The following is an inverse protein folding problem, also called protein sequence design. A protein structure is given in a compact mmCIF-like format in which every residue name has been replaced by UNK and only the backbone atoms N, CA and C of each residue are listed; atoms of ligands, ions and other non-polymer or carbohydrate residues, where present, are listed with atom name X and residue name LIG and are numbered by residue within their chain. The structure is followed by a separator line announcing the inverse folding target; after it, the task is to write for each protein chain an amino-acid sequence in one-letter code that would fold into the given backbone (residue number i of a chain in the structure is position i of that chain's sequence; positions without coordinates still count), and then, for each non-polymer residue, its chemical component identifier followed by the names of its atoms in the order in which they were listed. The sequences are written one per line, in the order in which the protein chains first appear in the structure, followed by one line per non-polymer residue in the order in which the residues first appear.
data_IF_584243043944
#
_entry.id   IF_584243043944
#
_cell.length_a   1.000
_cell.length_b   1.000
_cell.length_c   1.000
_cell.angle_alpha   90.00
_cell.angle_beta   90.00
_cell.angle_gamma   90.00
#
_symmetry.space_group_name_H-M   'P 1'
#
loop_
_entity.id
_entity.type
_entity.pdbx_description
1 polymer ?
#
# COMPACT_ATOMS: atom_id res chain seq x y z
N UNK A 1 16.92 0.14 51.54
CA UNK A 1 17.33 0.17 52.89
C UNK A 1 16.55 0.53 53.93
N UNK A 2 15.64 -0.64 54.53
CA UNK A 2 15.15 -1.02 55.26
C UNK A 2 14.80 -2.18 56.22
N UNK A 3 16.43 -2.41 56.93
CA UNK A 3 16.57 -3.24 57.69
C UNK A 3 15.43 -3.29 59.35
N UNK A 4 14.49 -4.07 59.35
CA UNK A 4 13.59 -4.46 60.33
C UNK A 4 14.75 -5.14 61.21
N UNK A 5 15.21 -4.70 62.24
CA UNK A 5 16.11 -5.56 63.07
C UNK A 5 15.37 -5.52 64.55
N UNK A 6 14.78 -6.90 64.44
CA UNK A 6 14.00 -7.53 65.77
C UNK A 6 14.59 -7.06 66.98
N UNK A 7 14.18 -6.16 67.45
CA UNK A 7 14.54 -5.27 68.85
C UNK A 7 15.00 -6.08 69.99
N UNK A 8 14.42 -7.26 69.72
CA UNK A 8 14.67 -8.55 70.86
C UNK A 8 16.25 -9.52 70.59
N UNK A 9 16.72 -9.42 69.49
CA UNK A 9 18.08 -10.03 69.39
C UNK A 9 19.19 -9.10 69.84
N UNK A 10 19.42 -7.63 69.76
CA UNK A 10 19.78 -6.68 70.58
C UNK A 10 20.15 -7.12 71.86
N UNK A 11 19.10 -7.61 72.81
CA UNK A 11 18.95 -7.94 74.21
C UNK A 11 19.78 -8.74 74.74
N UNK A 12 19.99 -9.64 73.66
CA UNK A 12 20.20 -11.39 74.19
C UNK A 12 19.26 -12.18 74.91
N UNK A 13 18.01 -11.67 74.68
CA UNK A 13 17.17 -12.84 74.96
C UNK A 13 16.96 -13.44 74.38
N UNK A 14 17.21 -13.59 73.15
CA UNK A 14 16.79 -14.97 72.19
C UNK A 14 17.92 -15.72 71.76
N UNK A 15 17.54 -17.04 71.40
CA UNK A 15 18.94 -18.31 71.01
C UNK A 15 19.66 -17.78 70.00
N UNK A 16 20.76 -18.09 69.48
CA UNK A 16 21.38 -18.00 68.01
C UNK A 16 21.08 -18.55 66.78
N UNK A 17 19.78 -19.60 67.11
CA UNK A 17 18.99 -20.36 66.01
C UNK A 17 18.12 -19.34 66.03
N UNK A 18 17.37 -18.10 66.48
CA UNK A 18 16.23 -17.73 66.58
C UNK A 18 16.68 -16.03 65.77
N UNK A 19 17.96 -15.81 65.85
CA UNK A 19 18.55 -14.51 65.26
C UNK A 19 18.87 -15.02 63.58
N UNK A 20 19.05 -15.52 63.37
CA UNK A 20 19.15 -16.16 61.57
C UNK A 20 17.47 -16.34 61.57
N UNK A 21 16.97 -14.74 60.85
CA UNK A 21 16.07 -14.95 59.65
C UNK A 21 16.57 -15.16 58.23
N UNK A 22 16.06 -16.59 57.98
CA UNK A 22 16.42 -17.26 56.34
C UNK A 22 16.05 -15.96 55.66
N UNK A 23 16.49 -14.68 55.50
CA UNK A 23 15.80 -13.66 54.73
C UNK A 23 16.42 -13.95 53.08
N UNK A 24 17.06 -15.00 53.10
CA UNK A 24 17.33 -15.04 51.21
C UNK A 24 16.29 -15.79 50.68
N UNK A 25 16.06 -16.96 51.43
CA UNK A 25 14.80 -17.67 50.54
C UNK A 25 13.39 -16.34 50.35
N UNK A 26 13.20 -15.89 51.30
CA UNK A 26 12.24 -14.80 50.56
C UNK A 26 12.41 -13.92 49.94
N UNK A 27 13.56 -13.40 50.04
CA UNK A 27 14.22 -12.26 48.68
C UNK A 27 14.58 -13.02 47.58
N UNK A 28 14.89 -14.37 47.12
CA UNK A 28 14.58 -15.21 46.14
C UNK A 28 13.16 -15.52 45.79
N UNK A 29 12.40 -15.44 45.98
CA UNK A 29 10.67 -15.98 46.32
C UNK A 29 10.00 -14.75 45.40
N UNK A 30 10.76 -13.48 46.04
CA UNK A 30 9.71 -12.16 45.76
C UNK A 30 10.66 -11.87 44.22
N UNK A 31 11.91 -11.96 44.03
CA UNK A 31 12.61 -11.99 42.75
C UNK A 31 11.98 -12.99 41.74
N UNK A 32 11.54 -14.24 42.27
CA UNK A 32 10.77 -15.26 41.34
C UNK A 32 9.74 -14.52 41.07
N UNK A 33 8.80 -14.20 41.77
CA UNK A 33 7.43 -13.97 41.46
C UNK A 33 7.55 -12.46 41.08
N UNK A 34 8.26 -11.57 41.05
CA UNK A 34 8.22 -10.43 39.72
C UNK A 34 8.96 -10.65 38.25
N UNK A 35 10.13 -11.57 38.49
CA UNK A 35 10.24 -12.03 37.17
C UNK A 35 9.14 -12.90 36.22
N UNK A 36 8.41 -13.45 36.88
CA UNK A 36 7.17 -14.45 36.40
C UNK A 36 6.16 -13.12 36.17
N UNK A 37 6.00 -12.12 36.74
CA UNK A 37 4.98 -11.57 36.53
C UNK A 37 5.83 -10.49 35.16
N UNK A 38 6.74 -10.02 34.98
CA UNK A 38 7.53 -9.16 34.20
C UNK A 38 7.66 -10.74 32.60
N UNK A 39 7.87 -11.66 33.13
CA UNK A 39 7.43 -12.73 31.96
C UNK A 39 6.13 -12.68 31.30
N UNK A 40 4.85 -12.79 32.39
CA UNK A 40 3.71 -12.64 31.75
C UNK A 40 3.19 -11.80 31.10
N UNK A 41 3.50 -10.31 31.44
CA UNK A 41 3.10 -8.73 30.95
C UNK A 41 4.62 -9.09 29.68
N UNK A 42 5.18 -9.73 29.50
CA UNK A 42 5.95 -9.95 28.00
C UNK A 42 5.55 -10.68 27.17
N UNK A 43 5.01 -11.80 27.58
CA UNK A 43 3.86 -12.76 26.93
C UNK A 43 2.86 -12.33 26.38
N UNK A 44 2.17 -11.16 27.13
CA UNK A 44 0.70 -10.54 26.70
C UNK A 44 1.18 -9.66 25.57
N UNK A 45 2.59 -8.56 25.77
CA UNK A 45 2.76 -7.72 24.73
C UNK A 45 2.83 -8.22 23.39
N UNK A 46 3.85 -10.04 23.44
CA UNK A 46 3.98 -10.35 22.08
C UNK A 46 3.33 -10.95 21.54
N UNK A 47 1.81 -11.63 22.12
CA UNK A 47 0.99 -11.63 21.40
C UNK A 47 -0.10 -10.78 20.69
N UNK A 48 0.13 -9.47 21.71
CA UNK A 48 -0.53 -8.09 20.80
C UNK A 48 0.33 -7.60 19.59
N UNK A 49 1.29 -7.85 19.45
CA UNK A 49 2.05 -7.56 18.56
C UNK A 49 2.16 -8.72 17.66
N UNK A 50 1.94 -9.68 17.58
CA UNK A 50 1.88 -11.04 16.76
C UNK A 50 0.29 -11.06 15.82
N UNK A 51 -1.36 -10.72 16.94
CA UNK A 51 -1.73 -10.48 16.05
C UNK A 51 -2.09 -8.89 15.45
N UNK A 52 -1.58 -7.94 15.72
CA UNK A 52 -1.13 -6.28 14.82
C UNK A 52 -0.29 -6.97 13.38
N UNK A 53 0.72 -8.16 13.31
CA UNK A 53 1.44 -8.08 12.75
C UNK A 53 0.48 -9.38 11.37
N UNK A 54 -0.11 -10.21 12.08
CA UNK A 54 -1.12 -10.93 10.95
C UNK A 54 -2.26 -9.62 10.31
N UNK A 55 -2.98 -8.89 11.45
CA UNK A 55 -3.44 -7.63 10.83
C UNK A 55 -3.07 -7.10 9.64
N UNK A 56 -1.74 -6.92 9.76
CA UNK A 56 -0.96 -6.03 8.71
C UNK A 56 -0.55 -6.78 7.23
N UNK A 57 -0.07 -8.21 7.53
CA UNK A 57 0.04 -9.11 6.31
C UNK A 57 -1.05 -9.44 5.79
N UNK A 58 -2.23 -9.57 6.36
CA UNK A 58 -3.66 -9.41 5.25
C UNK A 58 -3.85 -8.03 4.86
N UNK A 59 -3.65 -7.07 5.32
CA UNK A 59 -3.91 -5.76 4.81
C UNK A 59 -2.98 -5.78 3.61
N UNK A 60 -1.84 -6.14 3.27
CA UNK A 60 -0.94 -6.16 2.55
C UNK A 60 -0.98 -6.85 1.02
N UNK A 61 -1.82 -8.37 1.70
CA UNK A 61 -2.17 -9.07 0.81
C UNK A 61 -3.69 -8.22 -0.47
N UNK A 62 -4.43 -7.80 0.44
CA UNK A 62 -5.52 -6.62 -0.04
C UNK A 62 -5.23 -6.15 -0.98
N UNK A 63 -4.19 -4.90 -0.28
CA UNK A 63 -3.39 -4.11 -1.01
C UNK A 63 -3.08 -4.30 -2.24
N UNK A 64 -2.41 -5.23 -2.57
CA UNK A 64 -1.51 -6.00 -4.09
C UNK A 64 -2.40 -7.00 -4.89
N UNK A 65 -3.64 -7.16 -4.44
CA UNK A 65 -4.33 -7.53 -5.23
C UNK A 65 -5.13 -6.67 -6.72
N UNK A 66 -5.15 -5.67 -6.60
CA UNK A 66 -4.88 -4.46 -7.91
C UNK A 66 -3.56 -4.40 -8.75
N UNK A 67 -2.53 -5.00 -7.69
CA UNK A 67 -1.35 -4.98 -8.72
C UNK A 67 -0.96 -6.39 -9.63
N UNK A 68 -0.28 -5.55 -10.43
CA UNK A 68 -0.20 -6.87 -11.67
C UNK A 68 1.18 -6.66 -12.51
N UNK A 69 2.34 -7.48 -12.79
CA UNK A 69 3.64 -6.98 -13.00
C UNK A 69 3.97 -7.72 -14.41
N UNK A 70 4.25 -7.54 -15.71
CA UNK A 70 4.75 -7.82 -16.49
C UNK A 70 6.46 -7.31 -16.86
N UNK A 71 6.84 -8.52 -17.51
CA UNK A 71 7.85 -8.41 -18.03
C UNK A 71 7.85 -7.87 -19.91
N UNK A 72 8.71 -7.19 -20.40
CA UNK A 72 8.74 -6.37 -21.22
C UNK A 72 9.74 -7.74 -22.29
N UNK A 73 9.56 -7.91 -23.42
CA UNK A 73 11.01 -8.90 -23.95
C UNK A 73 12.23 -8.45 -24.16
N UNK A 74 12.16 -7.32 -23.59
CA UNK A 74 13.68 -6.97 -23.86
C UNK A 74 14.36 -7.07 -21.99
N UNK A 75 13.53 -7.88 -21.10
CA UNK A 75 13.76 -7.77 -19.60
C UNK A 75 13.57 -6.89 -18.73
N UNK A 76 12.90 -5.59 -19.17
CA UNK A 76 12.86 -4.73 -17.99
C UNK A 76 10.70 -4.78 -17.48
N UNK A 77 11.28 -5.37 -16.23
CA UNK A 77 9.71 -5.41 -15.26
C UNK A 77 9.21 -3.66 -15.12
N UNK A 78 7.48 -4.01 -15.72
CA UNK A 78 6.88 -2.80 -15.19
C UNK A 78 5.62 -3.49 -13.99
N UNK A 79 5.27 -2.90 -12.93
CA UNK A 79 4.10 -3.47 -12.55
C UNK A 79 3.31 -2.41 -12.64
N UNK A 80 1.99 -2.92 -12.46
CA UNK A 80 0.54 -1.52 -12.63
C UNK A 80 -0.32 -2.10 -11.45
N UNK A 81 -1.06 -1.40 -11.30
CA UNK A 81 -2.17 -0.94 -10.07
C UNK A 81 -3.24 -0.45 -10.26
N UNK A 82 -4.28 -0.63 -10.34
CA UNK A 82 -5.52 -0.27 -10.53
C UNK A 82 -6.01 0.50 -9.17
N UNK A 83 -6.46 1.79 -9.11
CA UNK A 83 -6.39 2.79 -8.31
C UNK A 83 -7.74 2.96 -8.21
N UNK A 84 -8.73 2.35 -7.70
CA UNK A 84 -9.93 2.67 -7.39
C UNK A 84 -11.16 3.94 -7.06
N UNK A 85 -10.05 4.64 -6.32
CA UNK A 85 -10.45 6.03 -6.15
C UNK A 85 -10.48 7.34 -7.24
N UNK A 86 -11.72 7.49 -7.25
CA UNK A 86 -12.54 8.39 -8.41
C UNK A 86 -11.86 9.76 -8.25
N UNK A 87 -10.31 10.15 -9.13
CA UNK A 87 -9.97 11.08 -9.02
C UNK A 87 -10.13 11.77 -10.41
N UNK A 88 -9.78 13.24 -10.27
CA UNK A 88 -9.63 14.08 -11.73
C UNK A 88 -8.13 13.93 -12.24
N UNK A 89 -7.86 13.99 -13.31
CA UNK A 89 -6.71 13.59 -14.03
C UNK A 89 -5.65 13.99 -13.11
N UNK A 90 -5.38 15.02 -12.96
CA UNK A 90 -4.21 15.77 -11.85
C UNK A 90 -4.54 15.27 -10.47
N UNK A 91 -5.16 15.21 -10.05
CA UNK A 91 -5.18 14.40 -8.41
C UNK A 91 -4.99 13.07 -8.84
N UNK A 92 -4.96 12.20 -9.65
CA UNK A 92 -4.75 10.75 -10.20
C UNK A 92 -3.42 10.65 -10.70
N UNK A 93 -2.75 11.47 -10.82
CA UNK A 93 -1.26 11.81 -11.44
C UNK A 93 -0.93 11.71 -9.90
N UNK A 94 -1.30 13.08 -9.62
CA UNK A 94 -0.53 13.40 -8.35
C UNK A 94 -0.26 12.09 -7.01
N UNK A 95 -1.48 11.41 -6.98
CA UNK A 95 -1.97 10.06 -6.20
C UNK A 95 -0.52 9.14 -6.79
N UNK A 96 -0.32 8.27 -7.86
CA UNK A 96 0.70 8.06 -8.08
C UNK A 96 1.98 8.34 -7.66
N UNK A 97 2.45 9.63 -7.87
CA UNK A 97 3.50 9.86 -7.84
C UNK A 97 3.71 9.99 -6.36
N UNK A 98 3.15 10.19 -5.63
CA UNK A 98 2.79 9.92 -3.58
C UNK A 98 3.23 8.52 -3.69
N UNK A 99 2.75 7.03 -4.49
CA UNK A 99 2.60 5.84 -3.84
C UNK A 99 4.49 5.33 -3.37
N UNK A 100 5.24 6.07 -4.74
CA UNK A 100 6.71 5.20 -4.48
C UNK A 100 7.70 6.66 -5.24
N UNK A 101 8.70 6.77 -5.79
CA UNK A 101 9.69 7.56 -6.20
C UNK A 101 9.66 6.53 -7.74
N UNK A 102 9.63 7.74 -8.97
CA UNK A 102 9.67 6.99 -10.39
C UNK A 102 7.86 6.21 -10.77
N UNK A 103 6.94 6.25 -9.80
CA UNK A 103 5.68 5.87 -10.12
C UNK A 103 4.79 7.13 -10.44
N UNK A 104 4.45 7.18 -11.70
CA UNK A 104 3.38 8.08 -12.14
C UNK A 104 2.00 6.72 -13.15
N UNK A 105 1.33 7.92 -13.24
CA UNK A 105 0.28 7.32 -14.61
C UNK A 105 0.61 6.50 -15.71
N UNK A 106 0.29 5.42 -16.20
CA UNK A 106 1.04 4.14 -17.14
C UNK A 106 0.48 5.44 -18.07
N UNK A 107 2.24 4.87 -18.64
CA UNK A 107 2.62 5.33 -20.17
C UNK A 107 1.93 3.90 -21.25
N UNK A 108 1.48 3.67 -22.44
CA UNK A 108 1.26 2.68 -22.89
C UNK A 108 1.96 2.65 -24.28
N UNK A 109 3.02 2.19 -24.59
CA UNK A 109 3.64 2.32 -25.20
C UNK A 109 3.96 0.80 -26.42
N UNK A 110 3.03 -0.03 -26.38
CA UNK A 110 2.93 -1.32 -26.81
C UNK A 110 1.82 -1.90 -27.08
N UNK A 111 1.42 -2.75 -28.35
CA UNK A 111 0.15 -3.08 -28.25
C UNK A 111 0.21 -4.62 -27.29
N UNK A 112 1.25 -5.24 -26.98
CA UNK A 112 1.24 -5.83 -25.88
C UNK A 112 0.99 -5.48 -24.35
N UNK A 113 1.49 -4.39 -24.33
CA UNK A 113 1.35 -3.62 -23.01
C UNK A 113 -0.01 -3.47 -22.89
N UNK A 114 -0.70 -2.75 -23.91
CA UNK A 114 -2.03 -2.27 -24.23
C UNK A 114 -2.86 -3.78 -23.86
N UNK A 115 -2.98 -4.86 -24.14
CA UNK A 115 -3.53 -6.28 -23.94
C UNK A 115 -3.49 -6.47 -22.49
N UNK A 116 -2.00 -6.49 -22.46
CA UNK A 116 -1.96 -6.55 -20.73
C UNK A 116 -2.88 -6.16 -20.05
N UNK A 117 -2.76 -4.86 -19.90
CA UNK A 117 -3.78 -4.25 -19.17
C UNK A 117 -5.69 -4.11 -19.20
N UNK A 118 -5.58 -4.26 -20.53
CA UNK A 118 -7.48 -4.27 -20.95
C UNK A 118 -7.36 -5.74 -20.14
N UNK A 119 -6.48 -7.20 -20.02
CA UNK A 119 -6.38 -8.20 -19.29
C UNK A 119 -7.00 -8.08 -17.72
N UNK A 120 -5.79 -7.45 -17.46
CA UNK A 120 -5.67 -6.93 -15.94
C UNK A 120 -7.23 -6.49 -14.89
N UNK A 121 -7.35 -5.12 -16.20
CA UNK A 121 -8.81 -4.22 -15.92
C UNK A 121 -9.93 -5.22 -15.13
N UNK A 122 -10.03 -6.19 -16.70
CA UNK A 122 -10.69 -7.38 -16.69
C UNK A 122 -10.65 -8.15 -15.45
N UNK A 123 -9.98 -8.97 -14.91
CA UNK A 123 -9.83 -9.87 -14.36
C UNK A 123 -10.03 -8.98 -12.57
N UNK A 124 -8.90 -8.04 -12.26
CA UNK A 124 -9.47 -7.18 -11.03
C UNK A 124 -10.93 -6.58 -10.88
N UNK A 125 -11.39 -6.81 -11.83
CA UNK A 125 -13.23 -6.43 -11.90
C UNK A 125 -13.40 -5.02 -12.12
N UNK A 126 -14.80 -4.78 -12.21
CA UNK A 126 -14.66 -3.23 -12.59
C UNK A 126 -15.41 -2.01 -11.72
N UNK A 127 -15.27 -2.54 -10.41
CA UNK A 127 -15.49 -2.17 -9.42
C UNK A 127 -15.80 -0.89 -8.99
N UNK A 128 -16.84 -0.73 -10.04
CA UNK A 128 -17.40 1.14 -9.88
C UNK A 128 -16.32 1.63 -11.07
N UNK A 129 -15.09 1.32 -11.87
CA UNK A 129 -14.30 1.80 -13.23
C UNK A 129 -14.40 1.14 -14.44
N UNK A 130 -15.60 2.49 -14.95
CA UNK A 130 -16.21 2.10 -16.46
C UNK A 130 -15.14 3.40 -16.85
N UNK A 131 -14.20 3.77 -16.35
CA UNK A 131 -13.69 4.66 -17.10
C UNK A 131 -12.35 4.79 -16.23
N UNK A 132 -10.88 5.39 -16.85
CA UNK A 132 -9.58 4.61 -16.46
C UNK A 132 -8.57 5.17 -17.00
N UNK A 133 -8.31 6.48 -15.93
CA UNK A 133 -6.88 7.48 -16.53
C UNK A 133 -6.13 6.97 -16.46
N UNK A 134 -4.96 7.25 -17.75
CA UNK A 134 -3.97 6.71 -18.06
C UNK A 134 -2.80 8.20 -17.89
N UNK A 135 -1.29 8.10 -18.30
CA UNK A 135 -0.70 9.21 -18.72
C UNK A 135 -1.09 10.45 -19.80
N UNK A 136 -2.04 9.74 -20.49
CA UNK A 136 -1.84 10.20 -22.20
C UNK A 136 -3.11 11.36 -21.79
N UNK A 137 -2.12 12.66 -22.63
CA UNK A 137 -2.42 13.78 -22.47
C UNK A 137 -2.30 14.57 -24.07
N UNK A 138 -3.75 15.52 -24.42
CA UNK A 138 -3.15 16.12 -25.46
C UNK A 138 -2.43 17.48 -25.32
N UNK A 139 -1.18 17.90 -26.00
CA UNK A 139 -1.10 19.14 -25.91
C UNK A 139 -1.20 20.52 -26.75
N UNK A 140 -1.35 21.62 -26.56
CA UNK A 140 -1.55 22.68 -27.29
C UNK A 140 -1.60 22.75 -28.78
N UNK A 141 -0.69 22.25 -28.99
CA UNK A 141 -0.57 21.72 -30.71
C UNK A 141 -1.40 20.41 -31.07
N UNK A 142 -1.85 20.21 -30.26
CA UNK A 142 -2.87 19.04 -30.46
C UNK A 142 -2.74 17.50 -30.68
N UNK A 143 -1.77 17.45 -30.50
CA UNK A 143 -0.02 16.10 -30.29
C UNK A 143 -0.53 15.56 -28.72
N UNK A 144 -0.85 13.72 -28.97
CA UNK A 144 -1.05 13.08 -28.27
C UNK A 144 0.42 12.91 -27.35
N UNK A 145 0.86 13.21 -26.11
CA UNK A 145 2.30 12.72 -25.42
C UNK A 145 1.90 11.76 -23.81
N UNK A 146 2.87 10.82 -23.82
CA UNK A 146 2.27 10.31 -22.57
C UNK A 146 2.92 11.24 -21.34
N UNK A 147 2.50 11.57 -20.13
CA UNK A 147 3.21 12.79 -19.95
C UNK A 147 4.12 12.77 -18.64
N UNK A 148 4.07 10.95 -18.18
CA UNK A 148 4.95 10.23 -17.62
C UNK A 148 6.25 10.03 -18.13
N UNK A 149 6.41 10.12 -18.87
CA UNK A 149 7.93 9.79 -20.23
C UNK A 149 8.33 10.89 -21.29
N UNK A 150 7.08 11.73 -21.06
CA UNK A 150 7.78 13.11 -21.89
C UNK A 150 7.33 12.79 -23.83
N UNK A 151 7.14 11.18 -23.91
CA UNK A 151 7.16 10.93 -25.38
C UNK A 151 5.94 10.94 -26.25
N UNK A 152 6.06 11.44 -27.53
CA UNK A 152 4.51 11.14 -28.14
C UNK A 152 3.94 9.72 -28.07
N UNK A 153 2.58 9.67 -28.68
CA UNK A 153 2.10 8.60 -28.74
C UNK A 153 2.68 7.82 -30.18
N UNK A 154 3.42 6.43 -30.11
CA UNK A 154 4.14 5.89 -31.22
C UNK A 154 3.25 4.60 -31.26
N UNK A 155 1.86 4.41 -30.22
CA UNK A 155 1.16 3.13 -30.28
C UNK A 155 -0.29 3.51 -30.19
N UNK A 156 -1.39 3.40 -30.55
CA UNK A 156 -2.80 4.21 -30.11
C UNK A 156 -3.57 2.17 -30.59
N UNK A 157 -4.91 2.58 -29.33
CA UNK A 157 -6.02 1.92 -29.48
C UNK A 157 -7.09 2.38 -29.43
N UNK A 158 -7.74 3.60 -29.85
CA UNK A 158 -8.69 4.55 -29.91
C UNK A 158 -9.49 3.72 -30.32
N UNK A 159 -10.88 3.84 -29.42
CA UNK A 159 -12.53 3.07 -29.67
C UNK A 159 -13.06 3.78 -30.84
N UNK A 160 -13.97 3.05 -31.50
CA UNK A 160 -14.92 3.97 -31.92
C UNK A 160 -14.87 5.23 -32.22
N UNK A 161 -14.64 5.92 -33.07
CA UNK A 161 -14.70 7.36 -33.75
C UNK A 161 -14.52 8.77 -32.47
N UNK A 162 -13.03 7.43 -31.39
CA UNK A 162 -12.46 8.44 -30.93
C UNK A 162 -10.95 8.36 -31.57
N UNK A 163 -10.54 10.03 -31.33
CA UNK A 163 -10.55 10.96 -30.05
C UNK A 163 -11.37 11.87 -31.35
N UNK A 164 -12.65 12.23 -29.83
CA UNK A 164 -13.55 12.80 -31.08
C UNK A 164 -13.80 14.53 -30.85
N UNK A 165 -12.91 14.61 -29.25
CA UNK A 165 -12.94 15.79 -28.34
C UNK A 165 -14.04 16.66 -28.14
N UNK A 166 -14.79 15.47 -27.33
CA UNK A 166 -16.56 16.34 -27.43
C UNK A 166 -16.81 17.38 -26.41
N UNK A 167 -17.49 18.42 -26.79
CA UNK A 167 -17.61 19.52 -26.35
C UNK A 167 -16.15 20.26 -26.68
N UNK A 168 -15.08 20.20 -27.15
CA UNK A 168 -14.04 20.82 -27.24
C UNK A 168 -13.62 20.80 -25.81
N UNK A 169 -13.73 20.00 -25.19
CA UNK A 169 -12.83 20.12 -23.37
C UNK A 169 -12.13 18.76 -22.74
N UNK A 170 -11.90 17.73 -24.61
CA UNK A 170 -11.14 16.36 -23.92
C UNK A 170 -9.53 16.64 -24.19
N UNK A 171 -8.95 16.28 -22.71
CA UNK A 171 -7.82 17.01 -23.12
C UNK A 171 -6.63 15.55 -22.45
N UNK A 172 -7.00 14.70 -22.04
CA UNK A 172 -6.57 13.28 -21.23
C UNK A 172 -7.28 11.85 -21.72
N UNK A 173 -6.60 10.98 -21.70
CA UNK A 173 -6.80 9.58 -22.30
C UNK A 173 -7.43 8.78 -21.50
N UNK A 174 -8.38 8.13 -21.17
CA UNK A 174 -8.74 7.07 -20.65
C UNK A 174 -9.16 5.54 -21.45
N UNK A 175 -8.66 4.73 -20.77
CA UNK A 175 -9.70 3.15 -21.04
C UNK A 175 -11.09 3.53 -20.88
N UNK A 176 -12.21 3.27 -21.92
CA UNK A 176 -13.70 3.38 -21.77
C UNK A 176 -13.94 2.14 -21.81
N UNK A 177 -14.71 1.21 -21.25
CA UNK A 177 -15.84 -0.20 -21.41
C UNK A 177 -16.50 0.30 -22.69
N UNK A 178 -16.51 -0.90 -23.67
CA UNK A 178 -17.57 -0.70 -24.77
C UNK A 178 -18.14 -1.97 -24.74
N UNK A 179 -18.73 -2.31 -23.71
CA UNK A 179 -19.33 -3.67 -23.74
C UNK A 179 -18.38 -5.21 -23.97
N UNK A 180 -17.32 -5.10 -22.68
CA UNK A 180 -16.65 -6.16 -22.55
C UNK A 180 -15.37 -6.03 -22.97
N UNK A 181 -15.13 -4.97 -23.92
CA UNK A 181 -13.62 -4.30 -24.08
C UNK A 181 -13.45 -3.15 -23.68
N UNK A 182 -11.91 -2.71 -23.13
CA UNK A 182 -11.66 -1.33 -23.19
C UNK A 182 -10.83 -0.64 -24.30
N UNK A 183 -11.09 0.49 -25.18
CA UNK A 183 -10.67 1.06 -25.69
C UNK A 183 -10.49 2.22 -25.70
N UNK A 184 -9.36 2.99 -25.91
CA UNK A 184 -9.11 4.44 -25.68
C UNK A 184 -10.19 5.59 -26.03
N UNK A 185 -10.35 6.44 -25.13
CA UNK A 185 -10.88 7.34 -25.34
C UNK A 185 -10.42 8.31 -25.03
N UNK A 186 -10.82 9.85 -25.68
CA UNK A 186 -10.18 11.16 -25.19
C UNK A 186 -11.45 12.01 -23.89
N UNK A 187 -10.89 12.09 -22.76
CA UNK A 187 -11.49 12.66 -21.79
C UNK A 187 -11.86 13.88 -21.13
N UNK A 188 -12.35 14.48 -20.67
CA UNK A 188 -12.56 15.90 -19.74
C UNK A 188 -11.68 15.98 -18.60
N UNK A 189 -10.75 16.39 -18.56
CA UNK A 189 -9.69 16.74 -17.52
C UNK A 189 -10.32 17.19 -16.19
N UNK A 190 -11.29 17.39 -15.72
CA UNK A 190 -12.33 17.34 -14.16
C UNK A 190 -13.33 16.59 -14.47
N UNK A 191 -13.19 15.53 -15.15
CA UNK A 191 -14.22 14.10 -15.02
C UNK A 191 -13.35 13.55 -13.73
N UNK A 192 -14.17 12.61 -12.57
CA UNK A 192 -13.47 11.83 -12.25
C UNK A 192 -12.97 10.27 -12.49
N UNK A 193 -12.32 9.62 -12.48
CA UNK A 193 -12.02 8.19 -12.99
C UNK A 193 -11.33 7.57 -11.92
N UNK A 194 -11.13 5.94 -12.16
CA UNK A 194 -10.13 5.59 -11.54
C UNK A 194 -9.13 5.88 -12.12
N UNK A 195 -8.27 5.42 -11.91
CA UNK A 195 -6.35 5.27 -12.59
C UNK A 195 -5.58 4.32 -12.29
N UNK A 196 -4.77 3.69 -13.38
CA UNK A 196 -3.76 2.73 -13.57
C UNK A 196 -2.44 3.71 -13.37
N UNK A 197 -2.02 3.23 -12.22
CA UNK A 197 -0.45 3.45 -11.83
C UNK A 197 0.93 2.50 -12.62
N UNK A 198 2.01 2.82 -13.23
CA UNK A 198 2.78 2.43 -13.51
C UNK A 198 4.07 2.58 -12.33
N UNK A 199 4.73 1.38 -11.97
CA UNK A 199 6.03 1.04 -11.57
C UNK A 199 7.05 1.07 -12.19
N UNK A 200 8.18 1.18 -12.13
CA UNK A 200 9.18 1.65 -12.85
C UNK A 200 10.00 0.12 -12.93
#
# INVERSE_FOLDING_TARGET
MYLSFDVNCVRGQATTDQCRSDDNGGLQTVLLEQTLHTLQAINERLQAVESRLESLEQWVKESDKDTRCRSSGKGKLSCYKLVHQQMNWMESRAYCKNLHDGVDLVSIESAEENRFLQDMILAVGQSGCSYIFTSGRKESNGTWTWAATGKAFGYTDWGPNQPDNWKLYEDVMEFRSYGGEYRWNDRNTGKKCCSLCEFP
#
